data_IF_182249890935
#
_entry.id   IF_182249890935
#
_cell.length_a   1.000
_cell.length_b   1.000
_cell.length_c   1.000
_cell.angle_alpha   90.00
_cell.angle_beta   90.00
_cell.angle_gamma   90.00
#
_symmetry.space_group_name_H-M   'P 1'
#
loop_
_entity.id
_entity.type
_entity.pdbx_description
1 polymer ?
#
# COMPACT_ATOMS: atom_id res chain seq x y z
N UNK A 1 -22.27 11.07 20.18
CA UNK A 1 -21.27 11.93 20.47
C UNK A 1 -20.29 12.08 18.96
N UNK A 2 -20.17 13.21 18.71
CA UNK A 2 -19.66 13.83 17.72
C UNK A 2 -18.29 13.08 17.98
N UNK A 3 -17.92 12.58 16.33
CA UNK A 3 -16.48 12.16 15.82
C UNK A 3 -15.47 13.17 16.22
N UNK A 4 -14.61 13.64 16.34
CA UNK A 4 -13.40 14.66 16.53
C UNK A 4 -12.68 14.15 15.38
N UNK A 5 -13.30 14.50 14.09
CA UNK A 5 -12.35 13.67 12.79
C UNK A 5 -10.76 15.11 13.06
N UNK A 6 -10.66 15.89 13.64
CA UNK A 6 -9.46 16.75 13.59
C UNK A 6 -8.41 15.93 14.66
N UNK A 7 -8.87 15.19 15.52
CA UNK A 7 -7.70 14.64 16.46
C UNK A 7 -7.71 13.11 15.29
N UNK A 8 -8.66 12.27 14.87
CA UNK A 8 -8.53 11.32 14.09
C UNK A 8 -7.57 11.63 13.01
N UNK A 9 -7.61 12.91 12.35
CA UNK A 9 -6.68 12.99 11.03
C UNK A 9 -5.23 13.20 11.37
N UNK A 10 -4.62 13.66 12.79
CA UNK A 10 -3.71 14.20 12.96
C UNK A 10 -3.03 12.51 13.68
N UNK A 11 -3.94 11.60 14.15
CA UNK A 11 -3.42 10.68 14.80
C UNK A 11 -3.31 9.49 13.54
N UNK A 12 -3.97 9.40 12.36
CA UNK A 12 -4.03 8.40 11.14
C UNK A 12 -3.59 8.38 10.16
N UNK A 13 -3.45 9.74 9.55
CA UNK A 13 -3.06 10.68 8.28
C UNK A 13 -1.82 9.67 8.04
N UNK A 14 -0.71 9.80 9.07
CA UNK A 14 0.70 9.08 8.69
C UNK A 14 0.46 7.87 7.94
N UNK A 15 -0.11 7.33 8.67
CA UNK A 15 -0.22 5.60 8.54
C UNK A 15 -0.83 4.84 7.44
N UNK A 16 -2.10 6.42 7.33
CA UNK A 16 -3.18 5.93 5.73
C UNK A 16 -2.03 6.14 4.78
N UNK A 17 -1.02 7.47 4.65
CA UNK A 17 -0.35 7.57 3.29
C UNK A 17 0.80 6.78 3.52
N UNK A 18 1.04 5.84 4.64
CA UNK A 18 2.50 4.71 4.02
C UNK A 18 1.69 3.95 3.56
N UNK A 19 0.20 3.27 4.31
CA UNK A 19 -0.44 2.46 3.74
C UNK A 19 -0.31 2.29 1.80
N UNK A 20 -1.46 3.53 2.07
CA UNK A 20 -1.43 3.75 0.59
C UNK A 20 -0.45 3.84 -0.62
N UNK A 21 0.51 4.24 -0.23
CA UNK A 21 1.90 4.27 -0.49
C UNK A 21 2.67 3.20 -1.06
N UNK A 22 2.63 2.00 -0.21
CA UNK A 22 2.88 0.48 -0.44
C UNK A 22 1.98 0.26 -1.14
N UNK A 23 0.29 0.53 -1.66
CA UNK A 23 -0.95 0.01 -2.64
C UNK A 23 -0.27 0.52 -3.92
N UNK A 24 -0.07 2.12 -3.87
CA UNK A 24 -0.46 2.43 -5.09
C UNK A 24 0.85 2.39 -6.35
N UNK A 25 1.81 2.61 -4.87
CA UNK A 25 3.38 2.99 -5.18
C UNK A 25 3.70 4.43 -6.26
N UNK A 26 3.37 5.11 -6.14
CA UNK A 26 3.12 6.63 -6.42
C UNK A 26 2.84 7.44 -4.80
N UNK A 27 3.83 8.27 -4.55
CA UNK A 27 3.66 9.19 -3.14
C UNK A 27 2.37 9.88 -3.35
N UNK A 28 2.60 10.88 -4.31
CA UNK A 28 1.70 12.05 -4.47
C UNK A 28 0.39 11.72 -5.01
N UNK A 29 0.28 10.13 -5.75
CA UNK A 29 -1.13 9.90 -5.48
C UNK A 29 -1.45 9.31 -3.91
N UNK A 30 -0.46 8.70 -3.18
CA UNK A 30 -1.10 8.22 -1.84
C UNK A 30 -1.78 9.51 -1.28
N UNK A 31 -1.08 10.18 -1.36
CA UNK A 31 -1.87 11.39 -0.53
C UNK A 31 -2.91 12.38 -1.04
N UNK A 32 -2.70 11.94 -2.44
CA UNK A 32 -4.36 12.50 -2.91
C UNK A 32 -5.41 11.69 -2.27
N UNK A 33 -5.49 10.05 -2.67
CA UNK A 33 -6.24 9.18 -2.02
C UNK A 33 -6.36 9.16 -0.37
N UNK A 34 -6.04 9.58 0.28
CA UNK A 34 -5.40 9.54 1.49
C UNK A 34 -6.29 11.39 1.76
N UNK A 35 -6.51 12.21 1.35
CA UNK A 35 -7.24 13.10 1.53
C UNK A 35 -8.62 13.18 0.99
N UNK A 36 -8.68 12.45 0.17
CA UNK A 36 -9.84 12.28 -0.74
C UNK A 36 -10.86 10.91 0.09
N UNK A 37 -10.29 10.13 1.07
CA UNK A 37 -10.62 9.24 2.30
C UNK A 37 -10.95 10.11 3.07
N UNK A 38 -10.19 11.42 3.99
CA UNK A 38 -10.96 11.79 5.00
C UNK A 38 -12.50 12.77 4.43
N UNK A 39 -11.87 13.41 3.34
CA UNK A 39 -13.40 14.11 2.63
C UNK A 39 -14.38 13.32 2.94
N UNK A 40 -14.76 12.11 2.48
CA UNK A 40 -15.58 11.35 2.02
C UNK A 40 -16.44 10.74 3.62
N UNK A 41 -15.82 10.97 4.35
CA UNK A 41 -15.99 10.72 6.24
C UNK A 41 -16.18 12.05 7.30
N UNK A 42 -15.75 12.68 6.74
CA UNK A 42 -15.99 14.39 7.35
C UNK A 42 -17.15 14.39 8.28
N UNK A 43 -18.55 13.96 7.28
CA UNK A 43 -19.70 14.26 7.82
C UNK A 43 -20.42 13.09 8.29
N UNK A 44 -19.60 12.12 8.81
CA UNK A 44 -20.21 10.95 9.11
C UNK A 44 -19.94 10.84 10.55
N UNK A 45 -20.33 9.97 11.67
CA UNK A 45 -20.08 9.58 13.05
C UNK A 45 -19.89 8.25 12.94
N UNK A 46 -18.99 7.82 13.33
CA UNK A 46 -18.28 6.39 13.78
C UNK A 46 -18.04 6.40 14.92
N UNK A 47 -18.37 5.12 15.79
CA UNK A 47 -17.49 4.64 16.88
C UNK A 47 -16.32 4.38 16.54
N UNK A 48 -15.49 3.57 15.27
CA UNK A 48 -14.58 3.28 14.97
C UNK A 48 -13.61 4.33 13.87
N UNK A 49 -13.60 5.48 14.07
CA UNK A 49 -13.49 6.49 12.83
C UNK A 49 -12.23 6.08 12.51
N UNK A 50 -11.01 5.37 12.68
CA UNK A 50 -9.66 5.17 12.20
C UNK A 50 -10.34 3.99 11.32
N UNK A 51 -10.89 2.64 11.10
CA UNK A 51 -11.24 1.66 10.73
C UNK A 51 -12.22 2.40 9.75
N UNK A 52 -12.91 3.15 9.67
CA UNK A 52 -13.62 4.16 8.27
C UNK A 52 -12.87 4.53 7.37
N UNK A 53 -12.09 5.40 8.05
CA UNK A 53 -11.11 6.01 7.10
C UNK A 53 -10.41 4.84 6.32
N UNK A 54 -9.75 4.50 6.57
CA UNK A 54 -9.16 3.03 6.19
C UNK A 54 -10.09 2.22 5.27
N UNK A 55 -11.67 1.61 5.67
CA UNK A 55 -12.25 1.08 5.03
C UNK A 55 -12.50 2.28 3.44
N UNK A 56 -13.01 3.28 4.05
CA UNK A 56 -12.88 4.04 2.58
C UNK A 56 -11.23 4.33 1.70
N UNK A 57 -10.63 4.25 2.19
CA UNK A 57 -9.03 4.35 1.28
C UNK A 57 -8.81 3.09 0.95
N UNK A 58 -8.75 2.05 1.43
CA UNK A 58 -8.72 0.66 0.41
C UNK A 58 -9.76 0.52 -0.40
N UNK A 59 -11.00 0.98 -0.40
CA UNK A 59 -12.07 0.56 -1.60
C UNK A 59 -11.05 1.78 -2.66
N UNK A 60 -10.72 2.84 -2.51
CA UNK A 60 -9.60 4.12 -3.25
C UNK A 60 -8.67 3.18 -4.15
N UNK A 61 -8.25 2.79 -3.19
CA UNK A 61 -7.30 1.73 -3.39
C UNK A 61 -7.05 0.68 -4.62
N UNK A 62 -8.35 -0.11 -4.54
CA UNK A 62 -8.16 -1.38 -5.51
C UNK A 62 -9.02 -0.72 -6.99
N UNK A 63 -9.93 0.58 -6.36
CA UNK A 63 -10.89 1.28 -7.85
C UNK A 63 -9.02 1.89 -8.56
N UNK A 64 -8.08 2.14 -7.95
CA UNK A 64 -7.51 2.80 -8.35
C UNK A 64 -6.35 2.12 -9.19
N UNK A 65 -6.25 0.74 -8.70
CA UNK A 65 -5.77 -0.56 -9.34
C UNK A 65 -6.21 -0.91 -10.43
N UNK A 66 -7.44 -1.13 -10.57
CA UNK A 66 -8.26 -0.90 -11.66
C UNK A 66 -8.46 -0.54 -12.92
N UNK A 67 -8.18 0.96 -12.74
CA UNK A 67 -7.90 1.97 -13.78
C UNK A 67 -6.75 2.16 -14.44
N UNK A 68 -5.12 1.65 -13.71
CA UNK A 68 -4.20 1.23 -13.84
C UNK A 68 -4.23 0.29 -14.87
N UNK A 69 -4.55 -0.97 -14.63
CA UNK A 69 -4.60 -2.16 -15.20
C UNK A 69 -5.40 -1.68 -16.85
N UNK A 70 -6.74 -1.34 -16.41
CA UNK A 70 -7.56 -0.76 -17.78
C UNK A 70 -6.55 0.41 -18.83
N UNK A 71 -5.82 1.34 -17.99
CA UNK A 71 -5.32 2.30 -18.73
C UNK A 71 -3.59 1.41 -19.54
N UNK A 72 -2.98 0.00 -19.25
CA UNK A 72 -1.97 -0.72 -19.32
C UNK A 72 -2.70 -1.20 -20.30
N UNK A 73 -3.83 -1.72 -20.57
CA UNK A 73 -4.45 -2.31 -21.62
C UNK A 73 -4.56 -2.13 -22.84
N UNK A 74 -5.43 -0.66 -22.49
CA UNK A 74 -5.44 0.11 -23.14
C UNK A 74 -4.72 0.88 -23.97
N UNK A 75 -3.14 1.26 -23.51
CA UNK A 75 -2.22 1.15 -23.96
C UNK A 75 -1.33 -0.11 -25.26
N UNK A 76 -1.46 -0.97 -24.29
CA UNK A 76 -1.12 -2.13 -25.10
C UNK A 76 -1.92 -2.23 -26.53
N UNK A 77 -2.86 -2.25 -26.48
CA UNK A 77 -4.01 -2.06 -27.83
C UNK A 77 -3.48 -1.35 -28.65
N UNK A 78 -2.98 0.32 -28.25
CA UNK A 78 -2.80 1.06 -29.72
C UNK A 78 -1.15 0.96 -29.66
N UNK A 79 0.00 0.54 -29.31
CA UNK A 79 0.65 -0.10 -29.51
C UNK A 79 1.81 1.92 -29.78
N UNK A 80 1.30 2.18 -28.32
CA UNK A 80 1.94 3.36 -27.98
C UNK A 80 3.62 2.75 -27.90
N UNK A 81 5.04 3.33 -28.81
CA UNK A 81 5.82 3.25 -27.86
C UNK A 81 5.95 4.32 -27.71
N UNK A 82 5.84 4.65 -26.13
CA UNK A 82 6.77 5.98 -25.49
C UNK A 82 7.55 5.42 -24.71
N UNK A 83 9.08 4.94 -25.51
CA UNK A 83 9.71 5.15 -24.64
C UNK A 83 10.30 6.34 -24.17
N UNK A 84 9.55 6.80 -22.76
CA UNK A 84 9.97 7.89 -21.77
C UNK A 84 11.17 7.35 -21.04
N UNK A 85 12.38 7.55 -22.27
CA UNK A 85 13.66 8.03 -20.96
C UNK A 85 13.51 8.76 -20.14
N UNK A 86 13.36 8.06 -19.06
CA UNK A 86 13.31 9.58 -17.67
C UNK A 86 14.92 8.92 -17.86
N UNK A 87 15.76 9.93 -17.54
CA UNK A 87 16.96 10.70 -18.11
C UNK A 87 17.06 10.72 -15.97
N UNK A 88 17.47 9.78 -15.25
CA UNK A 88 17.95 9.35 -14.16
C UNK A 88 18.50 10.52 -13.72
N UNK A 89 18.57 11.59 -12.99
CA UNK A 89 19.45 12.63 -12.52
C UNK A 89 20.27 11.58 -11.04
N UNK A 90 21.51 11.33 -11.73
CA UNK A 90 22.62 11.29 -10.63
C UNK A 90 22.02 11.11 -8.91
N UNK A 91 21.25 10.13 -7.86
CA UNK A 91 21.30 10.45 -6.53
C UNK A 91 22.33 10.54 -5.68
N UNK A 92 22.49 11.19 -4.92
CA UNK A 92 23.63 11.24 -3.43
C UNK A 92 23.74 9.40 -3.36
N UNK A 93 24.53 9.11 -2.63
CA UNK A 93 25.25 7.24 -2.30
C UNK A 93 23.65 7.37 -1.32
N UNK A 94 23.58 7.75 -0.41
CA UNK A 94 22.64 7.58 0.72
C UNK A 94 21.38 7.10 0.18
N UNK A 95 20.88 8.39 -0.63
CA UNK A 95 19.60 7.98 -1.49
C UNK A 95 19.12 6.97 -2.53
N UNK A 96 20.20 6.87 -2.96
CA UNK A 96 20.68 5.79 -4.25
C UNK A 96 20.38 4.40 -3.11
N UNK A 97 20.79 4.21 -2.12
CA UNK A 97 20.57 2.81 -1.36
C UNK A 97 19.62 2.75 -0.61
N UNK A 98 18.88 3.93 -0.73
CA UNK A 98 17.38 3.69 0.34
C UNK A 98 16.45 3.37 -0.74
N UNK A 99 16.78 4.10 -2.39
CA UNK A 99 16.24 4.01 -3.17
C UNK A 99 15.90 2.48 -3.67
N UNK A 100 17.01 1.38 -3.90
CA UNK A 100 17.20 0.47 -4.19
C UNK A 100 16.78 -0.64 -3.08
N UNK A 101 17.04 -0.06 -1.71
CA UNK A 101 16.47 -0.79 -0.49
C UNK A 101 14.65 -1.02 -1.01
N UNK A 102 14.17 0.48 -1.12
CA UNK A 102 12.20 0.24 -1.28
C UNK A 102 12.08 -0.09 -2.23
N UNK A 103 13.06 -0.71 -3.35
CA UNK A 103 12.81 -1.08 -5.02
C UNK A 103 12.47 -2.59 -4.63
N UNK A 104 13.16 -3.54 -4.00
CA UNK A 104 13.97 -4.37 -3.19
C UNK A 104 12.41 -4.91 -2.34
N UNK A 105 12.13 -4.16 -1.44
CA UNK A 105 11.12 -4.27 -0.73
C UNK A 105 9.61 -4.00 -1.40
N UNK A 106 9.02 -2.86 -2.65
CA UNK A 106 8.59 -3.68 -3.49
C UNK A 106 8.27 -5.01 -4.24
N UNK A 107 9.56 -5.21 -5.08
CA UNK A 107 9.55 -6.61 -5.20
C UNK A 107 8.97 -7.76 -4.58
N UNK A 108 9.48 -7.78 -3.10
CA UNK A 108 9.22 -8.55 -2.25
C UNK A 108 8.01 -8.66 -1.81
N UNK A 109 7.54 -7.49 -1.74
CA UNK A 109 5.54 -7.55 -1.56
C UNK A 109 4.84 -7.79 -2.59
N UNK A 110 5.77 -7.65 -4.04
CA UNK A 110 4.58 -8.03 -5.46
C UNK A 110 4.86 -9.73 -5.54
N UNK A 111 5.57 -10.56 -4.84
CA UNK A 111 5.85 -12.32 -4.48
C UNK A 111 4.84 -12.57 -3.89
N UNK A 112 3.66 -11.70 -2.95
CA UNK A 112 3.39 -11.85 -1.91
C UNK A 112 1.79 -12.22 -2.48
N UNK A 113 1.15 -13.16 -2.48
CA UNK A 113 -0.71 -12.93 -2.66
C UNK A 113 -1.15 -11.63 -2.57
N UNK A 114 -2.17 -11.33 -3.27
CA UNK A 114 -2.60 -10.05 -3.04
C UNK A 114 -3.62 -9.64 -1.63
N UNK A 115 -4.18 -11.12 -1.60
CA UNK A 115 -4.75 -11.23 0.37
C UNK A 115 -3.39 -10.75 1.12
N UNK A 116 -2.54 -11.66 0.91
CA UNK A 116 -1.56 -12.07 2.20
C UNK A 116 -0.47 -10.56 1.85
N UNK A 117 -0.51 -9.73 1.40
CA UNK A 117 -0.20 -8.32 0.87
C UNK A 117 -1.18 -7.45 1.65
N UNK A 118 -2.21 -7.39 1.29
CA UNK A 118 -3.40 -6.45 1.83
C UNK A 118 -3.72 -6.90 3.44
N UNK A 119 -3.40 -7.45 4.00
CA UNK A 119 -3.84 -8.30 5.62
C UNK A 119 -2.43 -7.52 6.28
N UNK A 120 -1.26 -8.09 5.34
CA UNK A 120 0.02 -7.45 6.14
C UNK A 120 0.46 -5.87 6.30
N UNK A 121 -0.52 -4.94 4.79
CA UNK A 121 -0.06 -4.03 5.14
C UNK A 121 -1.20 -3.01 6.01
N UNK A 122 -2.31 -3.39 6.31
CA UNK A 122 -3.45 -3.14 7.29
C UNK A 122 -2.87 -3.59 8.30
N UNK A 123 -2.33 -4.95 8.88
CA UNK A 123 -1.89 -4.76 10.39
C UNK A 123 -0.45 -3.83 10.63
N UNK A 124 0.41 -3.67 9.36
CA UNK A 124 1.40 -2.66 9.52
C UNK A 124 1.14 -1.17 10.10
N UNK A 125 -0.11 -0.43 9.26
CA UNK A 125 -0.82 0.21 9.44
C UNK A 125 -1.59 0.57 11.33
N UNK A 126 -1.64 -0.68 11.52
CA UNK A 126 -1.87 -0.58 13.11
C UNK A 126 -3.67 -1.30 12.99
N UNK A 127 -4.24 -1.60 11.84
CA UNK A 127 -5.71 -2.63 12.12
C UNK A 127 -5.50 -3.27 13.15
N UNK A 128 -6.45 -3.63 13.83
CA UNK A 128 -7.35 -4.57 14.51
C UNK A 128 -7.74 -5.62 13.78
N UNK A 129 -7.09 -6.96 14.33
CA UNK A 129 -7.48 -8.11 13.56
C UNK A 129 -8.92 -8.33 13.05
N UNK A 130 -9.73 -7.24 14.35
CA UNK A 130 -11.15 -7.37 13.42
C UNK A 130 -11.36 -6.37 12.72
N UNK A 131 -10.96 -5.25 13.02
CA UNK A 131 -10.96 -4.55 11.61
C UNK A 131 -10.44 -5.05 10.30
N UNK A 132 -9.65 -5.65 10.27
CA UNK A 132 -8.57 -6.42 9.29
C UNK A 132 -9.90 -7.19 8.34
N UNK A 133 -10.22 -8.35 9.33
CA UNK A 133 -11.36 -9.26 8.84
C UNK A 133 -12.23 -8.84 8.40
N UNK A 134 -13.26 -7.42 9.12
CA UNK A 134 -13.99 -6.93 7.85
C UNK A 134 -13.99 -6.46 6.73
N UNK A 135 -12.81 -5.97 6.22
CA UNK A 135 -12.35 -5.25 5.38
C UNK A 135 -11.73 -6.38 4.49
N UNK A 136 -11.42 -7.45 4.53
CA UNK A 136 -10.60 -8.10 3.86
C UNK A 136 -11.61 -9.49 3.82
N UNK A 137 -12.93 -9.56 4.64
CA UNK A 137 -14.01 -10.61 4.38
C UNK A 137 -13.54 -11.98 5.14
N UNK A 138 -12.03 -12.16 5.66
CA UNK A 138 -11.43 -13.38 6.01
C UNK A 138 -11.87 -13.46 7.33
N UNK A 139 -12.21 -14.47 8.31
CA UNK A 139 -12.47 -14.95 9.38
C UNK A 139 -11.19 -14.47 10.24
N UNK A 140 -11.81 -13.21 11.46
CA UNK A 140 -10.14 -12.78 12.48
C UNK A 140 -9.87 -14.01 12.95
N UNK A 141 -10.40 -14.98 13.58
CA UNK A 141 -9.29 -15.84 14.02
C UNK A 141 -7.98 -16.44 12.99
N UNK A 142 -8.28 -16.49 11.64
CA UNK A 142 -7.38 -16.41 10.48
C UNK A 142 -6.00 -15.45 10.25
N UNK A 143 -6.66 -13.98 11.00
CA UNK A 143 -5.75 -12.92 10.63
C UNK A 143 -4.31 -13.31 11.57
N UNK A 144 -3.80 -13.51 12.11
CA UNK A 144 -2.69 -13.60 13.34
C UNK A 144 -1.93 -14.56 12.17
N UNK A 145 -2.78 -15.79 12.01
CA UNK A 145 -2.22 -16.92 11.04
C UNK A 145 -1.41 -16.58 9.91
N UNK A 146 -2.13 -15.42 9.01
CA UNK A 146 -2.01 -14.99 7.50
C UNK A 146 -1.06 -13.68 7.60
N UNK A 147 -1.05 -13.08 8.70
CA UNK A 147 0.30 -12.01 8.94
C UNK A 147 2.01 -12.60 9.38
N UNK A 148 1.19 -13.73 10.11
CA UNK A 148 2.92 -14.38 10.44
C UNK A 148 3.32 -14.69 9.44
N UNK A 149 2.70 -15.64 8.06
CA UNK A 149 2.96 -16.29 6.58
C UNK A 149 3.37 -14.99 5.98
N UNK A 150 2.13 -14.44 5.64
CA UNK A 150 2.94 -12.94 5.02
C UNK A 150 4.22 -12.66 5.64
N UNK A 151 4.61 -12.37 6.71
CA UNK A 151 6.20 -11.61 7.25
C UNK A 151 6.71 -12.68 6.61
N UNK A 152 6.72 -13.70 6.42
CA UNK A 152 7.81 -14.85 6.67
C UNK A 152 7.90 -15.02 5.69
N UNK A 153 6.92 -14.67 4.50
CA UNK A 153 7.18 -14.83 2.99
C UNK A 153 8.05 -13.50 2.14
N UNK A 154 7.54 -12.05 3.01
CA UNK A 154 8.06 -11.00 2.71
C UNK A 154 9.66 -11.22 2.65
N UNK A 155 10.14 -11.74 4.28
CA UNK A 155 11.66 -11.56 4.87
C UNK A 155 12.47 -12.42 3.86
N UNK A 156 11.69 -13.69 3.58
CA UNK A 156 12.63 -14.59 2.56
C UNK A 156 12.23 -14.00 1.06
N UNK A 157 11.67 -13.51 0.52
CA UNK A 157 11.46 -12.50 -0.90
C UNK A 157 12.73 -11.63 -0.71
N UNK A 158 12.94 -10.60 0.31
CA UNK A 158 13.62 -9.94 0.63
C UNK A 158 15.27 -9.72 0.55
N UNK A 159 15.33 -11.39 1.36
CA UNK A 159 16.47 -11.47 1.32
C UNK A 159 17.37 -12.58 0.26
N UNK A 160 16.15 -12.76 -0.84
CA UNK A 160 16.34 -14.11 -1.92
C UNK A 160 16.31 -12.92 -3.18
N UNK A 161 15.94 -11.85 -2.87
CA UNK A 161 16.46 -10.88 -4.28
C UNK A 161 17.89 -9.81 -3.51
N UNK A 162 18.13 -10.13 -2.48
CA UNK A 162 19.13 -8.81 -1.94
C UNK A 162 20.48 -10.27 -2.26
N UNK A 163 20.54 -11.34 -2.45
CA UNK A 163 21.13 -12.19 -2.36
C UNK A 163 21.82 -12.34 -4.11
N UNK A 164 20.73 -12.29 -4.87
CA UNK A 164 20.44 -12.05 -6.26
C UNK A 164 21.31 -10.63 -7.17
N UNK A 165 20.86 -9.62 -6.24
CA UNK A 165 21.76 -8.20 -6.40
C UNK A 165 23.29 -8.13 -6.60
N UNK A 166 23.09 -9.19 -4.95
CA UNK A 166 24.79 -9.04 -4.64
C UNK A 166 25.49 -10.00 -5.93
N UNK A 167 25.04 -10.89 -6.15
CA UNK A 167 25.64 -11.76 -7.32
C UNK A 167 25.97 -10.94 -8.84
N UNK A 168 25.07 -9.80 -9.00
CA UNK A 168 25.26 -9.70 -10.58
C UNK A 168 26.11 -8.45 -10.84
N UNK A 169 26.48 -7.88 -9.50
CA UNK A 169 27.51 -6.76 -9.10
C UNK A 169 28.90 -7.11 -8.76
#
# INVERSE_FOLDING_TARGET
MKTDWAEVYRATYGDLVRYLSWRVMDEDRAHDLAQEAFARVLDREASNAHALVFKVAVNLARDEARTVVRRKRHLALLRVEAEVRAEATPLPEEQAQRSEAVERLQRALDTLSERDREVLLLWDAGLSYADIAEQTGLAQAGIGTTVLRAKKKLVEAFDALGRNDAALG
#
